data_IF_792400876934
#
_entry.id   IF_792400876934
#
_cell.length_a   1.000
_cell.length_b   1.000
_cell.length_c   1.000
_cell.angle_alpha   90.00
_cell.angle_beta   90.00
_cell.angle_gamma   90.00
#
_symmetry.space_group_name_H-M   'P 1'
#
loop_
_entity.id
_entity.type
_entity.pdbx_description
1 polymer ?
#
# COMPACT_ATOMS: atom_id res chain seq x y z
N UNK A 1 22.77 0.86 -37.51
CA UNK A 1 21.92 -0.06 -36.42
C UNK A 1 20.79 0.24 -36.17
N UNK A 2 19.85 -0.77 -36.18
CA UNK A 2 18.91 0.13 -36.21
C UNK A 2 18.23 -0.11 -34.41
N UNK A 3 18.27 0.99 -33.55
CA UNK A 3 17.83 1.12 -32.69
C UNK A 3 15.79 1.08 -32.37
N UNK A 4 15.44 0.81 -31.23
CA UNK A 4 14.04 0.76 -30.83
C UNK A 4 13.77 1.86 -29.54
N UNK A 5 13.38 3.33 -30.27
CA UNK A 5 12.92 4.19 -29.07
C UNK A 5 11.76 3.86 -28.27
N UNK A 6 11.95 4.34 -27.00
CA UNK A 6 11.22 4.18 -26.22
C UNK A 6 10.67 5.04 -25.64
N UNK A 7 9.69 5.76 -25.72
CA UNK A 7 8.63 6.88 -25.86
C UNK A 7 7.64 6.41 -24.55
N UNK A 8 7.64 7.32 -23.39
CA UNK A 8 6.30 7.56 -22.82
C UNK A 8 5.94 9.27 -22.72
N UNK A 9 4.78 8.71 -22.84
CA UNK A 9 3.63 9.72 -23.29
C UNK A 9 2.63 9.89 -22.02
N UNK A 10 2.41 11.23 -21.11
CA UNK A 10 1.74 10.58 -20.08
C UNK A 10 0.27 10.60 -20.45
N UNK A 11 -0.20 9.94 -19.75
CA UNK A 11 -1.89 9.77 -19.96
C UNK A 11 -2.66 10.93 -18.95
N UNK A 12 -2.35 11.49 -17.64
CA UNK A 12 -3.32 12.40 -16.99
C UNK A 12 -2.91 13.88 -17.01
N UNK A 13 -4.41 14.37 -17.40
CA UNK A 13 -4.08 16.19 -17.39
C UNK A 13 -3.68 16.33 -16.04
N UNK A 14 -2.64 16.44 -15.61
CA UNK A 14 -2.21 17.43 -13.88
C UNK A 14 -1.98 18.46 -14.56
N UNK A 15 -1.54 19.88 -14.04
CA UNK A 15 -1.66 21.27 -14.50
C UNK A 15 0.16 20.92 -14.66
N UNK A 16 0.93 19.69 -14.51
CA UNK A 16 2.28 19.63 -14.80
C UNK A 16 2.63 19.38 -16.08
N UNK A 17 1.76 18.07 -16.50
CA UNK A 17 1.79 17.21 -17.30
C UNK A 17 0.75 17.41 -18.83
N UNK A 18 1.37 18.87 -19.46
CA UNK A 18 0.41 18.78 -20.92
C UNK A 18 1.40 18.33 -21.56
N UNK A 19 0.76 17.01 -22.32
CA UNK A 19 1.33 16.35 -23.71
C UNK A 19 2.57 16.55 -24.22
N UNK A 20 3.35 15.97 -23.14
CA UNK A 20 5.38 16.11 -23.46
C UNK A 20 5.61 14.39 -23.38
N UNK A 21 6.27 14.10 -24.43
CA UNK A 21 6.95 12.94 -24.14
C UNK A 21 7.93 13.24 -23.09
N UNK A 22 8.50 12.60 -22.35
CA UNK A 22 9.09 12.57 -20.92
C UNK A 22 10.29 11.93 -20.57
N UNK A 23 10.20 10.41 -22.04
CA UNK A 23 11.40 10.39 -22.25
C UNK A 23 11.81 9.29 -23.46
N UNK A 24 12.60 9.96 -24.90
CA UNK A 24 13.26 9.30 -25.88
C UNK A 24 14.15 8.68 -25.62
N UNK A 25 14.34 7.28 -25.38
CA UNK A 25 15.74 6.64 -25.27
C UNK A 25 16.07 5.47 -26.09
N UNK A 26 16.89 5.84 -26.91
CA UNK A 26 17.20 4.25 -27.41
C UNK A 26 18.17 3.52 -27.25
N UNK A 27 17.44 2.23 -27.00
CA UNK A 27 17.86 0.57 -26.64
C UNK A 27 19.09 0.48 -27.74
N UNK A 28 20.10 -0.27 -26.69
CA UNK A 28 21.34 -0.47 -27.15
C UNK A 28 20.86 -1.87 -27.40
N UNK A 29 21.96 -2.44 -28.28
CA UNK A 29 22.03 -3.90 -29.44
C UNK A 29 21.25 -4.40 -28.39
N UNK A 30 21.23 -4.77 -27.20
CA UNK A 30 20.92 -6.07 -26.06
C UNK A 30 19.55 -5.35 -25.79
N UNK A 31 18.76 -4.10 -26.30
CA UNK A 31 17.46 -4.19 -25.61
C UNK A 31 17.97 -3.13 -24.45
N UNK A 32 18.99 -2.94 -23.73
CA UNK A 32 19.36 -2.02 -22.66
C UNK A 32 18.59 -0.41 -22.81
N UNK A 33 17.91 -0.23 -21.55
CA UNK A 33 17.72 1.47 -21.82
C UNK A 33 18.11 1.60 -20.43
N UNK A 34 18.04 2.97 -19.94
CA UNK A 34 17.69 3.43 -18.89
C UNK A 34 17.16 5.08 -18.69
N UNK A 35 16.26 5.06 -18.15
CA UNK A 35 15.84 6.43 -18.01
C UNK A 35 15.22 6.87 -16.80
N UNK A 36 15.00 8.25 -16.24
CA UNK A 36 14.38 8.09 -14.53
C UNK A 36 13.36 8.94 -15.17
N UNK A 37 12.01 7.84 -14.93
CA UNK A 37 10.31 8.76 -14.93
C UNK A 37 10.07 9.45 -13.61
N UNK A 38 9.09 10.31 -13.89
CA UNK A 38 8.66 11.10 -12.87
C UNK A 38 7.48 9.92 -12.43
N UNK A 39 6.61 10.54 -11.20
CA UNK A 39 5.64 9.55 -10.53
C UNK A 39 4.31 10.05 -11.61
N UNK A 40 3.60 9.24 -12.25
CA UNK A 40 2.48 9.31 -13.15
C UNK A 40 2.07 8.26 -13.78
N UNK A 41 0.96 8.34 -14.86
CA UNK A 41 0.90 7.17 -15.57
C UNK A 41 0.91 7.29 -16.75
N UNK A 42 1.54 6.72 -17.67
CA UNK A 42 2.50 6.92 -18.75
C UNK A 42 1.95 5.96 -20.04
N UNK A 43 1.13 5.93 -20.99
CA UNK A 43 1.47 4.84 -22.27
C UNK A 43 2.92 5.10 -22.58
N UNK A 44 2.78 3.58 -23.19
CA UNK A 44 4.03 2.91 -23.71
C UNK A 44 4.34 3.09 -24.75
N UNK A 45 5.47 3.60 -25.84
CA UNK A 45 5.29 3.19 -27.12
C UNK A 45 6.86 2.67 -27.46
N UNK A 46 6.68 2.42 -28.34
CA UNK A 46 7.84 1.93 -29.02
C UNK A 46 8.26 2.26 -30.95
N UNK A 47 9.26 2.65 -31.13
CA UNK A 47 9.12 3.08 -32.78
C UNK A 47 10.94 2.32 -33.08
N UNK A 48 10.60 1.87 -33.81
CA UNK A 48 11.83 1.32 -34.82
C UNK A 48 11.96 2.51 -36.34
N UNK A 49 13.30 3.15 -36.25
CA UNK A 49 13.62 3.64 -36.81
C UNK A 49 12.61 4.74 -37.66
N UNK A 50 12.18 4.57 -39.25
CA UNK A 50 10.94 4.85 -40.27
C UNK A 50 9.96 4.35 -39.58
N UNK A 51 9.53 3.57 -39.21
CA UNK A 51 8.23 3.03 -38.88
C UNK A 51 7.23 3.84 -37.73
N UNK A 52 6.00 3.69 -37.64
CA UNK A 52 5.22 4.30 -37.09
C UNK A 52 5.35 3.67 -35.58
N UNK A 53 5.26 4.56 -34.96
CA UNK A 53 4.89 4.47 -33.02
C UNK A 53 3.89 3.23 -33.28
N UNK A 54 4.45 1.74 -32.02
CA UNK A 54 3.32 0.89 -31.67
C UNK A 54 3.13 1.33 -30.05
N UNK A 55 1.88 1.70 -29.57
CA UNK A 55 1.61 0.89 -27.72
C UNK A 55 1.73 -0.03 -27.90
N UNK A 56 2.47 -0.42 -26.52
CA UNK A 56 2.45 -1.42 -26.11
C UNK A 56 2.04 -1.96 -24.55
N UNK A 57 1.70 -0.82 -23.88
CA UNK A 57 0.54 -0.92 -22.70
C UNK A 57 0.69 0.55 -22.16
N UNK A 58 0.12 0.55 -20.93
CA UNK A 58 0.19 1.78 -20.20
C UNK A 58 1.12 1.13 -18.88
N UNK A 59 1.99 2.09 -17.99
CA UNK A 59 2.35 1.66 -17.16
C UNK A 59 1.73 2.93 -15.71
N UNK A 60 2.17 3.00 -14.36
CA UNK A 60 1.93 3.66 -13.73
C UNK A 60 3.50 3.60 -12.34
N UNK A 61 3.55 4.89 -12.35
CA UNK A 61 5.18 4.84 -11.43
C UNK A 61 4.62 5.86 -10.57
N UNK A 62 4.80 5.68 -9.26
CA UNK A 62 4.19 5.75 -7.68
C UNK A 62 5.39 6.42 -7.02
N UNK A 63 5.29 7.14 -5.98
CA UNK A 63 6.50 8.20 -5.15
C UNK A 63 7.38 6.71 -4.65
N UNK A 64 6.69 5.31 -4.07
CA UNK A 64 7.65 4.09 -3.38
C UNK A 64 7.94 3.27 -4.41
N UNK A 65 7.63 3.84 -5.63
CA UNK A 65 8.17 2.58 -6.97
C UNK A 65 9.64 2.47 -7.07
N UNK A 66 9.75 0.59 -6.74
CA UNK A 66 11.23 0.75 -7.11
C UNK A 66 12.08 0.85 -8.36
N UNK A 67 13.32 1.00 -8.72
CA UNK A 67 13.85 1.28 -10.51
C UNK A 67 13.44 -0.07 -9.99
N UNK A 68 13.33 -0.71 -11.57
CA UNK A 68 12.92 -2.00 -12.58
C UNK A 68 12.97 -1.80 -13.89
N UNK A 69 12.95 -2.80 -14.60
CA UNK A 69 12.52 -3.14 -16.06
C UNK A 69 11.28 -2.33 -16.04
N UNK A 70 11.32 -1.46 -17.62
CA UNK A 70 10.05 -1.72 -18.21
C UNK A 70 8.79 -2.67 -18.35
N UNK A 71 9.37 -3.81 -18.46
CA UNK A 71 8.47 -5.27 -18.52
C UNK A 71 7.85 -4.83 -16.84
N UNK A 72 8.31 -5.15 -15.88
CA UNK A 72 7.89 -4.79 -14.90
C UNK A 72 6.73 -3.84 -14.53
N UNK A 73 6.97 -2.83 -14.92
CA UNK A 73 5.85 -2.00 -14.96
C UNK A 73 5.06 -1.89 -15.56
N UNK A 74 4.83 -2.93 -16.71
CA UNK A 74 3.80 -3.04 -17.83
C UNK A 74 3.25 -4.31 -17.39
N UNK A 75 3.76 -4.74 -16.72
CA UNK A 75 2.89 -6.33 -16.09
C UNK A 75 2.52 -6.42 -14.67
N UNK A 76 2.94 -4.99 -13.77
CA UNK A 76 2.28 -4.39 -12.32
C UNK A 76 1.01 -4.11 -12.54
N UNK A 77 -0.09 -4.75 -11.92
CA UNK A 77 -1.69 -4.25 -11.55
C UNK A 77 -1.48 -2.70 -11.21
N UNK A 78 -2.29 -2.05 -11.74
CA UNK A 78 -2.80 -0.59 -11.52
C UNK A 78 -3.54 -0.48 -10.84
N UNK A 79 -4.22 0.62 -10.25
CA UNK A 79 -5.63 0.71 -9.73
C UNK A 79 -6.56 0.83 -10.16
N UNK A 80 -6.60 0.41 -11.67
CA UNK A 80 -7.81 0.38 -12.45
C UNK A 80 -8.43 -1.50 -12.31
N UNK A 81 -7.32 -2.42 -12.49
CA UNK A 81 -7.08 -3.45 -12.19
C UNK A 81 -7.82 -4.32 -10.83
N UNK A 82 -7.68 -3.13 -9.78
CA UNK A 82 -7.98 -3.94 -8.27
C UNK A 82 -10.30 -3.49 -8.56
N UNK A 83 -10.21 -4.74 -8.66
CA UNK A 83 -11.95 -5.06 -8.87
C UNK A 83 -12.52 -4.55 -7.69
N UNK A 84 -13.73 -3.88 -7.86
CA UNK A 84 -14.12 -3.14 -6.65
C UNK A 84 -14.39 -3.84 -5.14
N UNK A 85 -14.69 -5.36 -5.75
CA UNK A 85 -15.27 -6.57 -4.55
C UNK A 85 -13.40 -6.55 -3.85
N UNK A 86 -12.53 -6.67 -4.40
CA UNK A 86 -11.49 -6.34 -3.58
C UNK A 86 -11.04 -5.42 -2.56
N UNK A 87 -11.17 -4.50 -3.54
CA UNK A 87 -11.49 -3.00 -2.37
C UNK A 87 -12.03 -3.03 -1.10
N UNK A 88 -13.66 -3.40 -1.45
CA UNK A 88 -14.93 -3.75 -0.49
C UNK A 88 -14.20 -5.11 0.65
N UNK A 89 -13.51 -6.14 -0.24
CA UNK A 89 -13.28 -7.08 1.04
C UNK A 89 -12.11 -6.17 1.87
N UNK A 90 -11.44 -5.63 1.87
CA UNK A 90 -10.32 -4.75 2.30
C UNK A 90 -10.86 -4.29 3.09
N UNK A 91 -12.03 -3.02 2.89
CA UNK A 91 -12.38 -2.29 3.62
C UNK A 91 -13.23 -3.18 5.29
N UNK A 92 -13.90 -4.23 4.84
CA UNK A 92 -14.52 -5.34 5.52
C UNK A 92 -13.53 -5.87 6.21
N UNK A 93 -12.78 -6.38 5.95
CA UNK A 93 -11.09 -6.89 6.56
C UNK A 93 -10.47 -5.82 7.63
N UNK A 94 -10.45 -4.71 7.30
CA UNK A 94 -9.46 -3.47 8.36
C UNK A 94 -10.94 -2.78 9.43
N UNK A 95 -12.33 -3.27 9.03
CA UNK A 95 -13.12 -2.72 10.00
C UNK A 95 -13.51 -3.68 11.21
N UNK A 96 -13.38 -5.05 10.35
CA UNK A 96 -13.00 -5.64 11.20
C UNK A 96 -11.81 -6.28 12.25
N UNK A 97 -10.85 -5.60 12.05
CA UNK A 97 -9.75 -5.42 12.77
C UNK A 97 -9.44 -4.56 13.93
N UNK A 98 -10.46 -3.31 13.32
CA UNK A 98 -10.43 -2.43 14.40
C UNK A 98 -11.52 -2.40 15.54
N UNK A 99 -12.75 -3.24 15.29
CA UNK A 99 -13.86 -3.81 15.94
C UNK A 99 -12.99 -4.63 17.03
N UNK A 100 -12.31 -5.62 16.21
CA UNK A 100 -11.52 -6.62 17.06
C UNK A 100 -10.48 -6.16 18.51
N UNK A 101 -9.77 -5.15 18.09
CA UNK A 101 -8.71 -4.57 18.77
C UNK A 101 -9.37 -3.64 19.49
N UNK A 102 -10.39 -3.02 19.46
CA UNK A 102 -11.65 -2.26 20.64
C UNK A 102 -11.78 -3.28 21.62
N UNK A 103 -12.39 -4.72 20.84
CA UNK A 103 -13.24 -5.75 22.05
C UNK A 103 -12.25 -5.97 22.96
N UNK A 104 -10.79 -6.44 22.23
CA UNK A 104 -9.80 -6.48 23.06
C UNK A 104 -9.39 -5.51 24.47
N UNK A 105 -9.25 -4.23 24.01
CA UNK A 105 -8.96 -3.30 24.51
C UNK A 105 -9.83 -3.26 25.70
N UNK A 106 -11.46 -3.00 25.52
CA UNK A 106 -12.61 -3.11 26.44
C UNK A 106 -12.73 -4.47 27.75
N UNK A 107 -12.32 -5.96 27.05
CA UNK A 107 -12.01 -6.66 28.00
C UNK A 107 -10.64 -6.75 28.76
N UNK A 108 -9.72 -6.19 28.42
CA UNK A 108 -8.31 -5.91 29.11
C UNK A 108 -8.84 -4.92 30.31
N UNK A 109 -9.58 -3.59 29.93
CA UNK A 109 -10.33 -2.48 30.95
C UNK A 109 -11.08 -3.71 32.03
N UNK A 110 -11.81 -4.04 31.71
CA UNK A 110 -12.83 -4.86 32.51
C UNK A 110 -12.15 -6.31 33.46
N UNK A 111 -11.07 -6.58 33.02
CA UNK A 111 -10.09 -7.75 33.14
C UNK A 111 -9.45 -6.95 34.24
N UNK A 112 -8.97 -5.75 34.02
CA UNK A 112 -8.17 -4.99 35.53
C UNK A 112 -8.91 -4.76 36.43
N UNK A 113 -10.58 -4.16 35.98
CA UNK A 113 -11.60 -3.85 37.41
C UNK A 113 -11.49 -5.14 37.92
N UNK A 114 -11.74 -6.37 37.24
CA UNK A 114 -12.05 -7.39 38.04
C UNK A 114 -11.31 -7.95 38.88
N UNK A 115 -9.85 -8.02 38.54
CA UNK A 115 -8.68 -8.31 39.72
C UNK A 115 -8.29 -6.91 40.52
N UNK A 116 -9.05 -5.78 39.77
CA UNK A 116 -9.13 -4.84 41.22
C UNK A 116 -9.77 -5.18 42.49
N UNK A 117 -11.22 -5.88 41.81
CA UNK A 117 -12.01 -6.06 42.77
C UNK A 117 -12.21 -7.08 44.15
N UNK A 118 -11.29 -8.45 43.31
CA UNK A 118 -10.90 -9.31 43.86
C UNK A 118 -9.91 -9.04 44.59
N UNK A 119 -8.73 -8.06 44.35
CA UNK A 119 -7.85 -8.11 45.64
C UNK A 119 -8.64 -7.44 46.56
N UNK A 120 -9.77 -6.31 46.42
CA UNK A 120 -10.21 -5.65 47.27
C UNK A 120 -11.57 -6.72 48.12
N UNK A 121 -11.86 -7.24 48.13
CA UNK A 121 -12.34 -8.50 48.72
C UNK A 121 -11.52 -9.42 49.36
N UNK A 122 -10.00 -9.88 48.83
CA UNK A 122 -8.94 -10.47 49.53
C UNK A 122 -8.46 -9.37 51.02
N UNK A 123 -8.40 -8.41 50.57
CA UNK A 123 -7.95 -7.26 51.78
C UNK A 123 -9.21 -7.32 52.66
N UNK A 124 -10.45 -7.31 52.72
CA UNK A 124 -11.19 -7.45 53.32
C UNK A 124 -11.59 -8.18 54.27
N UNK A 125 -11.33 -9.43 53.50
CA UNK A 125 -11.48 -10.73 54.05
C UNK A 125 -10.34 -10.87 55.77
N UNK A 126 -9.41 -10.24 55.18
CA UNK A 126 -7.95 -10.37 55.51
C UNK A 126 -8.21 -9.65 57.00
N UNK A 127 -8.60 -8.42 56.61
CA UNK A 127 -8.78 -7.54 57.94
C UNK A 127 -9.77 -7.79 58.61
N UNK A 128 -10.83 -8.49 58.18
CA UNK A 128 -11.90 -9.71 59.21
C UNK A 128 -11.22 -10.11 59.90
N UNK A 129 -10.86 -10.93 59.59
CA UNK A 129 -9.75 -12.40 60.15
C UNK A 129 -8.95 -11.16 61.09
N UNK A 130 -8.48 -10.59 61.09
CA UNK A 130 -7.27 -10.21 62.01
C UNK A 130 -8.05 -8.82 63.31
N UNK A 131 -9.68 -8.24 62.70
CA UNK A 131 -10.00 -7.76 63.86
C UNK A 131 -10.91 -8.69 64.52
N UNK A 132 -11.21 -10.51 64.37
CA UNK A 132 -11.58 -11.37 65.32
C UNK A 132 -10.78 -11.68 66.12
N UNK A 133 -9.21 -12.26 65.61
CA UNK A 133 -8.63 -12.52 66.80
C UNK A 133 -7.59 -11.26 67.31
N UNK A 134 -8.01 -10.22 67.20
CA UNK A 134 -7.72 -8.67 68.44
C UNK A 134 -8.93 -8.85 69.45
N UNK A 135 -10.28 -9.60 69.02
CA UNK A 135 -11.41 -9.55 69.92
C UNK A 135 -11.28 -10.82 71.27
N UNK A 136 -10.60 -11.74 70.96
CA UNK A 136 -10.04 -13.05 71.75
C UNK A 136 -9.04 -12.59 72.52
#
# INVERSE_FOLDING_TARGET
MSGYHIILKSRVNTPEVVMNTVADVMAGNDGEYCFHARTGKYGVYLKQDWRNEYNVGDIAVYEDSKPGTLNDFLIAPDEGDLKPDVVKRFEEMVAQAQQSAGAAAGNAQQTAQDVAAAAGYARAAEQAKNDIDAAL
#
